data_IF_243146220659
#
_entry.id   IF_243146220659
#
_cell.length_a   1.000
_cell.length_b   1.000
_cell.length_c   1.000
_cell.angle_alpha   90.00
_cell.angle_beta   90.00
_cell.angle_gamma   90.00
#
_symmetry.space_group_name_H-M   'P 1'
#
loop_
_entity.id
_entity.type
_entity.pdbx_description
1 polymer ?
#
# COMPACT_ATOMS: atom_id res chain seq x y z
N UNK A 1 0.88 20.43 -2.33
CA UNK A 1 2.32 20.16 -1.59
C UNK A 1 1.68 19.73 -0.09
N UNK A 2 3.15 18.77 0.36
CA UNK A 2 3.05 18.44 1.61
C UNK A 2 2.52 19.09 2.97
N UNK A 3 2.68 20.26 3.14
CA UNK A 3 2.07 21.24 4.31
C UNK A 3 0.99 21.77 3.63
N UNK A 4 0.09 21.79 2.85
CA UNK A 4 -1.23 22.09 2.76
C UNK A 4 -2.14 20.69 2.66
N UNK A 5 -1.97 19.89 2.41
CA UNK A 5 -2.39 18.49 2.97
C UNK A 5 -2.26 17.86 4.50
N UNK A 6 -1.43 18.37 5.28
CA UNK A 6 -1.34 18.27 6.59
C UNK A 6 -2.35 19.29 7.24
N UNK A 7 -2.17 20.29 6.21
CA UNK A 7 -2.79 21.77 7.24
C UNK A 7 -4.52 20.96 6.97
N UNK A 8 -4.67 20.74 5.92
CA UNK A 8 -6.18 19.63 5.55
C UNK A 8 -6.35 18.82 7.00
N UNK A 9 -5.44 17.93 7.01
CA UNK A 9 -5.40 16.57 8.11
C UNK A 9 -5.89 17.23 9.12
N UNK A 10 -5.04 18.03 10.09
CA UNK A 10 -4.77 18.77 10.76
C UNK A 10 -6.60 19.54 11.31
N UNK A 11 -7.00 19.57 10.29
CA UNK A 11 -8.64 20.22 10.15
C UNK A 11 -9.72 19.09 10.48
N UNK A 12 -9.14 17.53 9.98
CA UNK A 12 -9.61 16.63 9.87
C UNK A 12 -10.62 16.19 8.43
N UNK A 13 -9.85 17.20 7.19
CA UNK A 13 -10.71 16.99 6.28
C UNK A 13 -9.76 15.88 5.43
N UNK A 14 -8.65 15.49 5.57
CA UNK A 14 -8.07 14.23 5.56
C UNK A 14 -7.77 13.22 6.59
N UNK A 15 -7.15 12.07 6.33
CA UNK A 15 -7.41 11.18 6.92
C UNK A 15 -5.84 10.39 7.15
N UNK A 16 -4.29 10.95 6.71
CA UNK A 16 -3.70 10.44 6.62
C UNK A 16 -2.56 11.91 6.52
N UNK A 17 -1.55 12.03 7.08
CA UNK A 17 -0.34 12.78 7.18
C UNK A 17 0.69 12.26 5.76
N UNK A 18 0.89 13.49 5.22
CA UNK A 18 2.29 13.34 3.65
C UNK A 18 3.54 13.94 4.81
N UNK A 19 4.38 13.21 4.45
CA UNK A 19 6.13 13.90 4.37
C UNK A 19 7.07 13.37 3.22
N UNK A 20 8.04 14.27 3.83
CA UNK A 20 9.09 14.21 2.47
C UNK A 20 9.83 12.95 2.28
N UNK A 21 10.26 12.03 1.50
CA UNK A 21 11.02 10.97 1.27
C UNK A 21 11.56 11.10 0.20
N UNK A 22 12.12 9.74 -0.19
CA UNK A 22 13.08 9.62 -1.30
C UNK A 22 12.51 10.35 -2.55
N UNK A 23 11.35 10.13 -3.04
CA UNK A 23 10.65 10.75 -3.85
C UNK A 23 10.16 11.97 -4.46
N UNK A 24 10.65 12.76 -3.10
CA UNK A 24 10.54 14.35 -3.06
C UNK A 24 11.47 15.18 -4.59
N UNK A 25 12.30 15.01 -4.69
CA UNK A 25 12.98 15.31 -6.05
C UNK A 25 12.31 14.62 -7.34
N UNK A 26 11.52 14.05 -7.44
CA UNK A 26 11.55 13.25 -8.60
C UNK A 26 10.19 14.26 -9.40
N UNK A 27 10.05 13.86 -10.79
CA UNK A 27 9.14 14.51 -11.47
C UNK A 27 8.02 13.26 -11.26
N UNK A 28 6.48 13.87 -11.95
CA UNK A 28 5.85 13.03 -12.06
C UNK A 28 6.20 11.84 -13.30
N UNK A 29 6.55 12.45 -14.29
CA UNK A 29 7.28 11.39 -15.19
C UNK A 29 8.22 10.19 -14.82
N UNK A 30 9.43 10.69 -14.28
CA UNK A 30 10.20 10.00 -13.36
C UNK A 30 9.27 8.79 -12.35
N UNK A 31 8.43 9.24 -11.29
CA UNK A 31 7.30 8.52 -10.58
C UNK A 31 6.54 7.34 -11.63
N UNK A 32 6.05 7.94 -12.56
CA UNK A 32 5.32 6.96 -13.14
C UNK A 32 6.30 5.94 -13.82
N UNK A 33 7.44 6.16 -14.19
CA UNK A 33 7.90 4.99 -15.27
C UNK A 33 8.21 4.10 -14.22
N UNK A 34 8.87 4.47 -12.73
CA UNK A 34 9.16 3.32 -11.48
C UNK A 34 7.97 2.35 -11.73
N UNK A 35 6.65 3.07 -11.43
CA UNK A 35 5.72 2.14 -10.89
C UNK A 35 5.37 1.70 -12.36
N UNK A 36 5.17 1.84 -13.33
CA UNK A 36 5.21 1.22 -14.48
C UNK A 36 5.04 -0.12 -14.95
N UNK A 37 6.18 -0.61 -14.29
CA UNK A 37 6.78 -2.26 -14.14
C UNK A 37 5.58 -3.34 -14.12
N UNK A 38 4.58 -2.87 -13.28
CA UNK A 38 3.43 -4.18 -12.09
C UNK A 38 2.82 -4.78 -13.19
N UNK A 39 2.12 -3.99 -14.45
CA UNK A 39 1.01 -4.45 -14.98
C UNK A 39 1.02 -5.72 -16.55
N UNK A 40 2.51 -5.92 -16.58
CA UNK A 40 2.75 -6.82 -17.35
C UNK A 40 3.67 -8.05 -16.90
N UNK A 41 3.96 -8.00 -15.59
CA UNK A 41 4.94 -8.85 -15.12
C UNK A 41 3.69 -9.68 -13.88
N UNK A 42 2.78 -9.42 -14.59
CA UNK A 42 1.32 -10.11 -13.16
C UNK A 42 1.33 -12.05 -13.40
N UNK A 43 1.96 -12.48 -13.03
CA UNK A 43 1.87 -14.30 -13.56
C UNK A 43 0.32 -14.64 -13.69
N UNK A 44 0.33 -15.79 -14.36
CA UNK A 44 -1.29 -15.63 -14.29
C UNK A 44 -1.47 -16.78 -14.06
N UNK A 45 -2.27 -16.32 -12.52
CA UNK A 45 -2.47 -16.89 -11.44
C UNK A 45 -3.61 -18.54 -11.79
N UNK A 46 -3.26 -19.36 -11.71
CA UNK A 46 -4.03 -20.50 -12.93
C UNK A 46 -5.43 -20.69 -11.74
N UNK A 47 -6.49 -21.22 -11.94
CA UNK A 47 -7.91 -21.47 -11.79
C UNK A 47 -8.15 -22.01 -10.13
N UNK A 48 -7.09 -21.85 -9.53
CA UNK A 48 -6.97 -21.91 -7.99
C UNK A 48 -6.85 -21.12 -6.85
N UNK A 49 -8.47 -20.62 -7.69
CA UNK A 49 -9.07 -19.24 -6.29
C UNK A 49 -9.89 -20.14 -4.94
N UNK A 50 -8.92 -20.19 -4.27
CA UNK A 50 -9.77 -20.78 -3.35
C UNK A 50 -10.95 -19.98 -2.82
N UNK A 51 -11.94 -20.16 -3.46
CA UNK A 51 -13.03 -19.06 -2.66
C UNK A 51 -13.43 -20.00 -1.26
N UNK A 52 -13.25 -19.63 -0.18
CA UNK A 52 -13.52 -19.88 0.80
C UNK A 52 -14.71 -19.60 1.25
N UNK A 53 -16.26 -20.34 2.08
CA UNK A 53 -17.06 -19.86 2.55
C UNK A 53 -16.99 -18.59 3.65
N UNK A 54 -17.86 -17.64 3.88
CA UNK A 54 -17.41 -16.36 5.01
C UNK A 54 -17.42 -17.38 6.13
N UNK A 55 -16.30 -17.36 6.85
CA UNK A 55 -16.31 -18.19 7.78
C UNK A 55 -16.44 -16.97 8.84
N UNK A 56 -17.97 -17.38 9.96
CA UNK A 56 -18.38 -16.14 10.59
C UNK A 56 -17.79 -15.96 12.08
N UNK A 57 -16.58 -16.53 12.21
CA UNK A 57 -16.10 -16.61 13.35
C UNK A 57 -14.19 -16.13 13.00
N UNK A 58 -14.20 -15.11 11.92
CA UNK A 58 -12.69 -14.16 11.64
C UNK A 58 -12.76 -13.05 13.05
N UNK A 59 -11.74 -13.22 13.45
CA UNK A 59 -11.09 -11.92 14.22
C UNK A 59 -11.23 -10.41 13.31
N UNK A 60 -11.38 -9.35 14.28
CA UNK A 60 -11.52 -8.08 13.50
C UNK A 60 -10.49 -7.40 12.96
N UNK A 61 -9.70 -8.06 13.59
CA UNK A 61 -7.81 -7.93 13.15
C UNK A 61 -6.79 -8.68 12.95
N UNK A 62 -5.94 -8.34 12.08
CA UNK A 62 -5.30 -9.58 12.00
C UNK A 62 -3.79 -9.23 11.66
N UNK A 63 -2.77 -8.89 12.17
CA UNK A 63 -1.34 -8.77 12.15
C UNK A 63 -0.30 -9.72 11.77
N UNK A 64 -0.57 -9.90 10.23
CA UNK A 64 0.63 -10.81 9.82
C UNK A 64 2.12 -10.90 10.44
N UNK A 65 2.56 -9.60 11.20
CA UNK A 65 3.74 -9.24 11.49
C UNK A 65 4.24 -9.61 12.11
N UNK A 66 3.32 -9.86 13.54
CA UNK A 66 3.20 -10.70 14.57
C UNK A 66 3.54 -11.99 14.81
N UNK A 67 3.04 -12.69 13.60
CA UNK A 67 2.77 -14.03 13.71
C UNK A 67 3.68 -14.79 12.63
N UNK A 68 5.06 -13.67 12.59
CA UNK A 68 6.35 -13.78 11.88
C UNK A 68 6.59 -14.13 10.75
N UNK A 69 5.36 -14.22 10.04
CA UNK A 69 4.78 -14.21 8.91
C UNK A 69 5.40 -13.24 7.14
N UNK A 70 6.00 -12.32 7.62
CA UNK A 70 6.62 -11.39 7.02
C UNK A 70 7.43 -11.08 7.11
N UNK A 71 8.49 -10.87 6.05
CA UNK A 71 9.62 -10.90 5.44
C UNK A 71 10.06 -9.20 6.19
N UNK A 72 11.66 -8.98 6.36
CA UNK A 72 11.89 -7.68 6.38
C UNK A 72 11.78 -7.10 5.19
N UNK A 73 11.40 -5.50 4.88
CA UNK A 73 11.39 -4.48 4.23
C UNK A 73 12.22 -4.43 3.13
N UNK A 74 12.20 -4.87 1.69
CA UNK A 74 13.32 -4.54 0.61
C UNK A 74 13.30 -2.87 0.45
N UNK A 75 14.16 -2.83 -0.19
CA UNK A 75 14.35 -1.40 -0.52
C UNK A 75 13.74 -1.63 -2.59
#
# INVERSE_FOLDING_TARGET
MIDGHNHRFNNGEETFEMRMNQFGDMSQEEFRLMMSLQKDQTPSRGDNLALLEDNEDLPKEVVWRAKGAVTTMKD
#
